data_IF_116714483819
#
_entry.id   IF_116714483819
#
_cell.length_a   1.000
_cell.length_b   1.000
_cell.length_c   1.000
_cell.angle_alpha   90.00
_cell.angle_beta   90.00
_cell.angle_gamma   90.00
#
_symmetry.space_group_name_H-M   'P 1'
#
loop_
_entity.id
_entity.type
_entity.pdbx_description
1 polymer ?
#
# COMPACT_ATOMS: atom_id res chain seq x y z
N UNK A 1 8.92 -44.56 -2.62
CA UNK A 1 9.90 -43.20 -2.44
C UNK A 1 8.97 -41.52 -1.88
N UNK A 2 9.52 -41.04 -1.44
CA UNK A 2 9.25 -39.47 -1.45
C UNK A 2 9.54 -38.40 -2.36
N UNK A 3 8.83 -37.88 -3.21
CA UNK A 3 9.32 -36.67 -4.03
C UNK A 3 9.14 -35.19 -3.81
N UNK A 4 9.99 -34.42 -3.27
CA UNK A 4 9.45 -33.31 -2.75
C UNK A 4 9.85 -32.24 -4.02
N UNK A 5 8.55 -31.50 -4.61
CA UNK A 5 8.99 -30.17 -5.72
C UNK A 5 8.85 -28.83 -4.84
N UNK A 6 9.70 -28.29 -5.12
CA UNK A 6 10.25 -27.10 -4.40
C UNK A 6 10.14 -25.65 -6.04
N UNK A 7 8.95 -24.92 -6.05
CA UNK A 7 8.61 -24.06 -6.93
C UNK A 7 8.65 -22.57 -6.53
N UNK A 8 10.11 -22.16 -7.61
CA UNK A 8 10.28 -21.11 -7.39
C UNK A 8 9.40 -19.85 -7.97
N UNK A 9 8.70 -19.51 -7.22
CA UNK A 9 7.18 -18.80 -7.74
C UNK A 9 7.85 -17.32 -8.41
N UNK A 10 7.15 -16.92 -9.32
CA UNK A 10 7.32 -15.01 -9.61
C UNK A 10 6.47 -14.64 -9.09
N UNK A 11 6.54 -13.34 -7.99
CA UNK A 11 5.92 -12.44 -7.59
C UNK A 11 5.20 -11.68 -8.26
N UNK A 12 5.35 -11.54 -9.70
CA UNK A 12 4.79 -10.26 -10.22
C UNK A 12 2.99 -11.19 -10.81
N UNK A 13 3.31 -12.74 -11.18
CA UNK A 13 2.15 -13.41 -11.56
C UNK A 13 1.53 -14.27 -10.67
N UNK A 14 1.73 -14.25 -9.92
CA UNK A 14 1.17 -15.35 -8.65
C UNK A 14 -0.51 -15.30 -8.50
N UNK A 15 -1.01 -14.13 -8.75
CA UNK A 15 -2.22 -14.42 -8.88
C UNK A 15 -3.32 -14.12 -10.34
N UNK A 16 -2.42 -14.37 -11.16
CA UNK A 16 -2.72 -14.27 -12.56
C UNK A 16 -4.40 -15.48 -12.61
N UNK A 17 -5.26 -14.95 -12.78
CA UNK A 17 -6.45 -15.61 -12.96
C UNK A 17 -6.60 -16.45 -14.50
N UNK A 18 -5.68 -15.90 -15.10
CA UNK A 18 -5.94 -16.51 -16.72
C UNK A 18 -4.38 -16.70 -17.52
N UNK A 19 -4.24 -18.18 -18.03
CA UNK A 19 -3.43 -18.67 -18.47
C UNK A 19 -3.38 -18.17 -20.29
N UNK A 20 -2.82 -17.44 -21.10
CA UNK A 20 -2.92 -17.10 -22.21
C UNK A 20 -2.30 -18.46 -22.86
N UNK A 21 -2.86 -19.00 -23.78
CA UNK A 21 -2.38 -20.14 -24.14
C UNK A 21 -1.87 -19.57 -26.24
N UNK A 22 -2.18 -20.19 -27.10
CA UNK A 22 -1.91 -20.11 -28.54
C UNK A 22 -2.56 -19.79 -29.31
N UNK A 23 -2.79 -19.44 -30.52
CA UNK A 23 -4.01 -19.16 -31.17
C UNK A 23 -5.26 -20.13 -31.33
N UNK A 24 -6.13 -19.93 -31.46
CA UNK A 24 -7.45 -20.83 -31.38
C UNK A 24 -7.31 -21.88 -32.66
N UNK A 25 -6.76 -21.28 -33.86
CA UNK A 25 -6.09 -21.72 -35.09
C UNK A 25 -4.95 -22.93 -35.24
N UNK A 26 -3.99 -22.24 -34.17
CA UNK A 26 -2.45 -22.76 -34.27
C UNK A 26 -3.03 -24.72 -34.08
N UNK A 27 -2.29 -25.31 -34.74
CA UNK A 27 -1.60 -26.57 -34.32
C UNK A 27 -1.26 -26.99 -32.70
N UNK A 28 -0.28 -25.93 -32.12
CA UNK A 28 -0.31 -25.99 -30.44
C UNK A 28 -1.72 -26.03 -29.58
N UNK A 29 -2.45 -25.25 -30.05
CA UNK A 29 -4.39 -25.19 -29.70
C UNK A 29 -4.66 -26.77 -29.30
N UNK A 30 -4.24 -27.71 -30.26
CA UNK A 30 -4.62 -29.16 -29.81
C UNK A 30 -3.99 -29.33 -28.41
N UNK A 31 -2.77 -29.29 -28.78
CA UNK A 31 -2.11 -29.72 -27.11
C UNK A 31 -2.33 -29.33 -25.94
N UNK A 32 -2.93 -27.68 -26.10
CA UNK A 32 -3.26 -26.86 -25.14
C UNK A 32 -4.58 -27.48 -24.23
N UNK A 33 -5.50 -27.52 -25.32
CA UNK A 33 -7.02 -28.44 -24.89
C UNK A 33 -6.32 -29.68 -24.46
N UNK A 34 -5.42 -30.70 -24.81
CA UNK A 34 -5.30 -31.96 -24.63
C UNK A 34 -4.80 -31.76 -23.28
N UNK A 35 -3.82 -30.65 -23.13
CA UNK A 35 -2.62 -30.44 -21.42
C UNK A 35 -3.64 -30.25 -20.50
N UNK A 36 -4.52 -29.23 -20.57
CA UNK A 36 -5.16 -28.66 -19.57
C UNK A 36 -7.10 -29.30 -19.72
N UNK A 37 -7.37 -30.29 -20.45
CA UNK A 37 -8.58 -30.63 -20.59
C UNK A 37 -9.98 -29.85 -20.80
N UNK A 38 -10.72 -30.71 -21.34
CA UNK A 38 -11.91 -29.82 -21.51
C UNK A 38 -12.73 -28.99 -20.32
N UNK A 39 -12.11 -29.34 -19.50
CA UNK A 39 -12.53 -28.70 -18.09
C UNK A 39 -11.86 -26.98 -17.48
N UNK A 40 -10.71 -26.85 -18.06
CA UNK A 40 -9.92 -25.68 -18.07
C UNK A 40 -9.54 -24.65 -19.41
N UNK A 41 -9.54 -25.56 -20.78
CA UNK A 41 -9.39 -24.77 -21.86
C UNK A 41 -10.61 -23.97 -21.93
N UNK A 42 -10.64 -23.14 -22.64
CA UNK A 42 -11.97 -22.20 -23.14
C UNK A 42 -10.94 -21.08 -23.98
N UNK A 43 -11.99 -21.10 -25.21
CA UNK A 43 -11.57 -20.08 -26.05
C UNK A 43 -11.90 -18.48 -25.22
N UNK A 44 -11.16 -17.22 -25.80
CA UNK A 44 -10.89 -16.32 -25.13
C UNK A 44 -11.16 -14.69 -26.24
N UNK A 45 -11.98 -14.19 -26.73
CA UNK A 45 -11.74 -13.20 -27.77
C UNK A 45 -11.12 -11.73 -26.74
N UNK A 46 -9.83 -11.43 -27.38
CA UNK A 46 -9.21 -10.14 -26.83
C UNK A 46 -9.83 -9.16 -27.72
N UNK A 47 -9.56 -7.76 -27.13
CA UNK A 47 -9.74 -6.61 -27.48
C UNK A 47 -8.88 -5.99 -29.07
N UNK A 48 -8.18 -6.78 -29.15
CA UNK A 48 -7.27 -7.16 -30.57
C UNK A 48 -8.04 -7.66 -31.62
N UNK A 49 -9.25 -8.31 -31.32
CA UNK A 49 -9.74 -9.23 -32.05
C UNK A 49 -9.09 -10.68 -32.15
N UNK A 50 -8.19 -10.89 -31.43
CA UNK A 50 -7.27 -12.57 -31.48
C UNK A 50 -8.35 -13.09 -30.28
N UNK A 51 -8.62 -14.61 -31.17
CA UNK A 51 -9.00 -15.66 -30.19
C UNK A 51 -7.90 -16.98 -29.85
N UNK A 52 -7.78 -16.69 -28.73
CA UNK A 52 -6.90 -17.80 -28.34
C UNK A 52 -7.55 -19.02 -27.25
N UNK A 53 -6.65 -19.80 -27.25
CA UNK A 53 -7.24 -21.04 -26.17
C UNK A 53 -6.81 -20.26 -24.69
N UNK A 54 -7.06 -20.54 -23.40
CA UNK A 54 -7.02 -20.23 -22.24
C UNK A 54 -7.39 -20.94 -21.18
N UNK A 55 -6.41 -21.10 -19.96
CA UNK A 55 -7.13 -21.82 -19.23
C UNK A 55 -7.27 -20.23 -17.42
N UNK A 56 -8.51 -20.98 -17.05
CA UNK A 56 -9.21 -20.07 -15.89
C UNK A 56 -9.11 -20.51 -14.63
N UNK A 57 -8.60 -19.49 -14.00
CA UNK A 57 -8.87 -20.13 -12.39
C UNK A 57 -9.36 -19.00 -11.42
N UNK A 58 -10.13 -19.44 -10.41
CA UNK A 58 -10.41 -18.56 -9.49
C UNK A 58 -9.72 -18.14 -8.41
N UNK A 59 -10.29 -16.34 -8.77
CA UNK A 59 -9.07 -15.64 -7.76
C UNK A 59 -9.64 -15.73 -6.61
N UNK A 60 -8.38 -15.71 -5.71
CA UNK A 60 -8.83 -15.38 -4.31
C UNK A 60 -9.36 -14.63 -3.95
N UNK A 61 -10.14 -14.55 -2.95
CA UNK A 61 -11.23 -12.86 -2.50
C UNK A 61 -10.15 -12.10 -1.79
N UNK A 62 -10.79 -10.78 -2.45
CA UNK A 62 -9.84 -9.16 -1.98
C UNK A 62 -9.68 -9.73 -0.49
N UNK A 63 -8.46 -9.41 0.15
CA UNK A 63 -8.74 -9.01 1.57
C UNK A 63 -8.14 -10.08 2.51
N UNK A 64 -7.80 -11.41 1.82
CA UNK A 64 -7.32 -12.26 2.41
C UNK A 64 -6.17 -12.90 2.23
N UNK A 65 -5.41 -13.01 3.28
CA UNK A 65 -3.97 -13.45 3.48
C UNK A 65 -3.74 -14.83 2.96
N UNK A 66 -4.58 -15.65 4.31
CA UNK A 66 -4.54 -17.47 4.18
C UNK A 66 -5.22 -17.91 3.34
N UNK A 67 -4.78 -19.38 2.78
CA UNK A 67 -5.19 -19.78 2.09
C UNK A 67 -5.67 -21.15 2.83
N UNK A 68 -7.15 -21.39 2.07
CA UNK A 68 -7.69 -22.56 2.92
C UNK A 68 -8.39 -23.83 1.73
N UNK A 69 -8.68 -24.90 2.28
CA UNK A 69 -9.14 -25.84 1.16
C UNK A 69 -10.11 -25.43 0.17
N UNK A 70 -10.73 -24.55 0.53
CA UNK A 70 -11.75 -24.06 0.08
C UNK A 70 -11.96 -22.72 -0.78
N UNK A 71 -10.46 -22.07 -0.88
CA UNK A 71 -10.15 -20.86 -1.37
C UNK A 71 -8.83 -20.91 -1.97
N UNK A 72 -8.10 -22.19 -2.28
CA UNK A 72 -6.82 -22.43 -2.93
C UNK A 72 -6.17 -21.31 -3.66
N UNK A 73 -4.79 -20.84 -3.57
CA UNK A 73 -4.16 -19.93 -4.47
C UNK A 73 -4.23 -20.32 -5.81
N UNK A 74 -4.28 -19.46 -6.78
CA UNK A 74 -3.60 -20.09 -7.90
C UNK A 74 -3.21 -20.96 -8.50
N UNK A 75 -1.55 -20.58 -7.88
CA UNK A 75 -0.74 -21.86 -7.72
C UNK A 75 -1.06 -23.47 -7.77
N UNK A 76 -2.01 -23.13 -6.09
CA UNK A 76 -2.03 -24.74 -5.71
C UNK A 76 -3.38 -24.73 -6.71
N UNK A 77 -4.18 -24.20 -7.22
CA UNK A 77 -5.12 -24.68 -7.82
C UNK A 77 -4.33 -25.25 -9.46
N UNK A 78 -3.51 -24.79 -9.71
CA UNK A 78 -2.84 -25.31 -11.12
C UNK A 78 -2.33 -26.43 -10.88
N UNK A 79 -1.25 -26.57 -9.54
CA UNK A 79 -0.47 -27.94 -9.51
C UNK A 79 -1.34 -28.94 -8.96
N UNK A 80 -3.13 -29.00 -8.13
CA UNK A 80 -3.75 -29.69 -7.61
C UNK A 80 -4.68 -30.31 -8.71
N UNK A 81 -4.44 -29.40 -10.28
CA UNK A 81 -5.20 -30.00 -11.51
C UNK A 81 -4.40 -30.80 -12.31
N UNK A 82 -3.11 -30.41 -12.53
CA UNK A 82 -1.85 -31.05 -13.19
C UNK A 82 -1.48 -32.41 -12.57
N UNK A 83 -1.63 -32.40 -11.31
CA UNK A 83 -1.74 -33.63 -10.70
C UNK A 83 -2.69 -34.76 -10.65
N UNK A 84 -4.27 -34.20 -10.64
CA UNK A 84 -5.37 -34.69 -11.12
C UNK A 84 -5.62 -35.21 -12.09
N UNK A 85 -5.00 -34.54 -13.29
CA UNK A 85 -5.30 -34.83 -14.53
C UNK A 85 -4.36 -35.79 -15.43
N UNK A 86 -2.83 -35.65 -14.76
CA UNK A 86 -1.65 -36.66 -15.17
C UNK A 86 -1.05 -37.51 -14.45
N UNK A 87 -1.39 -37.54 -13.15
CA UNK A 87 -0.62 -38.30 -12.23
C UNK A 87 -1.40 -38.51 -11.41
N UNK A 88 -2.78 -39.48 -11.31
CA UNK A 88 -4.00 -39.46 -10.87
C UNK A 88 -4.11 -40.12 -9.55
N UNK A 89 -2.67 -41.30 -9.39
CA UNK A 89 -2.23 -42.25 -8.66
C UNK A 89 -1.22 -41.28 -6.86
N UNK A 90 -0.72 -40.21 -7.85
CA UNK A 90 0.22 -39.36 -6.90
C UNK A 90 -0.95 -38.52 -5.99
N UNK A 91 -1.83 -37.53 -7.00
CA UNK A 91 -2.62 -36.92 -6.49
C UNK A 91 -3.65 -37.14 -5.35
N UNK A 92 -3.88 -38.36 -5.02
CA UNK A 92 -4.50 -39.09 -3.87
C UNK A 92 -3.61 -39.03 -2.39
N UNK A 93 -2.02 -38.87 -2.88
CA UNK A 93 -1.32 -39.24 -1.49
C UNK A 93 -0.55 -37.38 -1.42
N UNK A 94 -0.54 -36.48 -2.12
CA UNK A 94 0.10 -35.46 -2.37
C UNK A 94 -0.44 -34.35 -1.37
N UNK A 95 0.90 -34.31 -0.89
CA UNK A 95 0.00 -33.01 0.38
C UNK A 95 1.09 -31.78 -0.33
N UNK A 96 0.38 -30.65 -0.48
CA UNK A 96 0.76 -29.42 -0.83
C UNK A 96 0.38 -28.51 0.11
N UNK A 97 1.85 -27.84 0.26
CA UNK A 97 2.58 -26.87 1.12
C UNK A 97 2.22 -25.97 0.57
N UNK A 98 1.40 -24.89 1.13
CA UNK A 98 1.48 -23.46 0.34
C UNK A 98 2.05 -22.55 1.76
N UNK A 99 2.89 -21.65 1.47
CA UNK A 99 3.69 -20.93 2.63
C UNK A 99 2.80 -20.18 4.02
N UNK A 100 3.62 -19.85 4.86
CA UNK A 100 3.24 -19.12 5.99
C UNK A 100 1.84 -18.44 5.70
N UNK A 101 1.83 -17.62 4.92
CA UNK A 101 0.99 -16.40 4.28
C UNK A 101 0.66 -17.38 3.11
N UNK A 102 -0.42 -17.64 2.99
CA UNK A 102 -1.23 -18.34 1.60
C UNK A 102 -1.37 -17.49 0.52
N UNK A 103 -2.43 -16.75 0.47
CA UNK A 103 -2.43 -15.44 -1.25
C UNK A 103 -1.64 -14.10 -0.63
N UNK A 104 -0.84 -14.29 -1.14
CA UNK A 104 0.12 -13.19 -1.07
C UNK A 104 0.06 -11.67 -2.25
N UNK A 105 -1.33 -10.71 -1.79
CA UNK A 105 -1.20 -10.05 -2.42
C UNK A 105 -0.06 -9.13 -2.66
N UNK A 106 0.64 -9.34 -3.57
CA UNK A 106 2.10 -8.23 -3.58
C UNK A 106 1.60 -6.71 -4.13
N UNK A 107 0.79 -6.55 -4.65
CA UNK A 107 0.49 -5.20 -4.55
C UNK A 107 -0.95 -5.06 -4.89
N UNK A 108 -1.82 -4.73 -3.93
CA UNK A 108 -3.32 -4.85 -4.04
C UNK A 108 -4.44 -3.48 -4.40
N UNK A 109 -5.01 -3.57 -5.62
CA UNK A 109 -5.30 -3.01 -6.14
C UNK A 109 -6.19 -1.56 -5.15
N UNK A 110 -5.92 -1.86 -4.14
CA UNK A 110 -6.59 -0.98 -3.12
C UNK A 110 -5.81 0.19 -2.78
N UNK A 111 -4.32 -0.35 -1.81
CA UNK A 111 -3.07 0.68 -2.29
C UNK A 111 -2.81 1.23 -3.66
N UNK A 112 -2.82 0.60 -4.59
CA UNK A 112 -3.13 1.35 -5.70
C UNK A 112 -3.77 2.83 -6.33
N UNK A 113 -4.78 2.10 -5.71
CA UNK A 113 -6.17 3.47 -5.39
C UNK A 113 -5.77 4.46 -4.54
N UNK A 114 -5.08 4.13 -3.52
CA UNK A 114 -4.40 4.87 -1.97
C UNK A 114 -3.46 6.29 -3.06
N UNK A 115 -2.40 5.29 -3.86
CA UNK A 115 -1.70 6.01 -4.12
C UNK A 115 -2.23 7.26 -5.26
N UNK A 116 -3.35 6.70 -6.32
CA UNK A 116 -3.71 7.75 -6.85
C UNK A 116 -4.96 8.84 -6.34
N UNK A 117 -5.55 7.92 -5.44
CA UNK A 117 -6.04 9.89 -4.62
C UNK A 117 -4.90 10.33 -3.84
N UNK A 118 -4.28 9.92 -3.38
CA UNK A 118 -3.06 10.42 -2.49
C UNK A 118 -2.60 11.55 -3.62
N UNK A 119 -1.95 11.10 -4.94
CA UNK A 119 -1.65 12.13 -5.57
C UNK A 119 -2.57 13.36 -5.97
N UNK A 120 -3.57 12.84 -6.22
CA UNK A 120 -4.38 14.06 -6.47
C UNK A 120 -4.92 15.10 -4.76
N UNK A 121 -4.88 14.52 -3.88
CA UNK A 121 -5.08 15.25 -2.45
C UNK A 121 -3.07 15.23 -2.06
N UNK A 122 -1.94 15.20 -2.70
CA UNK A 122 -1.17 16.20 -3.07
C UNK A 122 -1.25 17.37 -3.92
N UNK A 123 -1.77 17.06 -5.33
CA UNK A 123 -1.91 18.12 -6.29
C UNK A 123 -3.07 19.42 -5.65
N UNK A 124 -3.96 19.35 -4.72
CA UNK A 124 -4.93 19.74 -4.29
C UNK A 124 -4.15 20.66 -2.81
N UNK A 125 -3.25 20.21 -2.43
CA UNK A 125 -2.70 20.84 -1.20
C UNK A 125 -1.93 21.60 -1.49
N UNK A 126 -0.93 21.36 -2.60
CA UNK A 126 0.05 22.28 -3.02
C UNK A 126 -0.32 23.01 -4.16
N UNK A 127 -1.68 23.37 -4.66
CA UNK A 127 -2.05 24.56 -5.06
C UNK A 127 -2.85 25.53 -4.21
N UNK A 128 -2.79 25.26 -3.31
CA UNK A 128 -3.51 26.49 -1.59
C UNK A 128 -2.41 27.45 -1.92
N UNK A 129 -3.23 28.34 -2.02
CA UNK A 129 -2.59 29.86 -1.94
C UNK A 129 -3.24 30.81 -1.10
N UNK A 130 -4.01 30.45 0.04
CA UNK A 130 -4.18 31.24 1.18
C UNK A 130 -3.34 31.31 2.10
N UNK A 131 -2.02 30.31 2.23
CA UNK A 131 -1.67 30.06 2.99
C UNK A 131 -0.21 30.91 3.22
N UNK A 132 0.07 31.05 4.77
CA UNK A 132 1.59 32.48 4.86
C UNK A 132 2.98 31.67 4.41
N UNK A 133 2.43 30.38 4.18
CA UNK A 133 3.86 29.88 3.73
C UNK A 133 3.43 28.51 2.67
N UNK A 134 4.01 28.67 1.32
CA UNK A 134 3.87 27.71 0.35
C UNK A 134 3.84 26.00 1.17
N UNK A 135 3.08 25.47 0.45
CA UNK A 135 3.83 23.70 0.82
C UNK A 135 4.40 23.34 -0.20
N UNK A 136 5.35 23.01 -0.21
CA UNK A 136 6.85 22.49 -0.53
C UNK A 136 6.48 21.04 -1.10
N UNK A 137 6.19 19.98 0.20
CA UNK A 137 5.76 18.84 -0.52
C UNK A 137 4.63 18.11 0.34
N UNK A 138 4.44 17.15 0.45
CA UNK A 138 3.13 16.06 1.07
C UNK A 138 3.87 14.45 1.13
N UNK A 139 3.88 13.99 2.63
CA UNK A 139 4.81 12.71 1.81
C UNK A 139 4.01 11.89 2.67
N UNK A 140 3.84 10.70 2.38
CA UNK A 140 3.03 9.43 3.03
C UNK A 140 3.95 9.06 4.07
N UNK A 141 3.42 8.76 4.87
CA UNK A 141 3.49 8.33 6.69
C UNK A 141 3.28 6.89 6.76
N UNK A 142 2.02 6.68 6.24
CA UNK A 142 1.04 5.29 6.94
C UNK A 142 1.83 4.11 5.99
N UNK A 143 1.76 3.16 6.80
CA UNK A 143 2.21 1.57 6.37
C UNK A 143 1.76 1.17 4.85
N UNK A 144 0.12 1.27 4.47
CA UNK A 144 -0.27 1.08 3.45
C UNK A 144 0.20 1.53 2.09
N UNK A 145 0.71 2.65 2.25
CA UNK A 145 1.78 3.34 0.95
C UNK A 145 3.06 2.63 0.21
N UNK A 146 3.35 1.64 1.52
CA UNK A 146 4.38 0.59 1.34
C UNK A 146 4.09 -0.78 1.05
N UNK A 147 2.91 -0.56 1.11
CA UNK A 147 1.78 -2.34 0.59
C UNK A 147 2.44 -3.66 2.50
N UNK A 148 3.09 -2.62 3.75
CA UNK A 148 3.59 -3.65 4.58
C UNK A 148 2.08 -3.29 5.60
N UNK A 149 0.89 -2.51 5.58
CA UNK A 149 -0.35 -2.41 6.31
C UNK A 149 -1.21 -3.87 6.74
N UNK A 150 -0.76 -4.65 7.82
CA UNK A 150 -1.23 -6.07 8.07
C UNK A 150 -2.85 -5.62 8.18
N UNK A 151 -3.72 -4.70 8.42
CA UNK A 151 -5.05 -4.23 8.71
C UNK A 151 -4.79 -2.53 7.82
N UNK A 152 -5.72 -2.06 7.75
CA UNK A 152 -6.38 -0.96 6.90
C UNK A 152 -6.75 -0.53 8.18
N UNK A 153 -6.40 0.56 8.75
CA UNK A 153 -6.91 1.51 9.81
C UNK A 153 -8.29 2.14 9.72
N UNK A 154 -9.72 1.87 10.14
CA UNK A 154 -10.52 2.59 9.85
C UNK A 154 -10.59 4.25 9.97
N UNK A 155 -11.45 4.58 9.58
CA UNK A 155 -11.77 6.03 9.91
C UNK A 155 -12.65 6.46 10.63
N UNK A 156 -12.79 7.48 11.45
CA UNK A 156 -13.97 7.83 12.09
C UNK A 156 -15.32 7.90 11.19
N UNK A 157 -16.31 7.16 11.56
CA UNK A 157 -17.54 7.36 10.70
C UNK A 157 -18.25 8.48 10.41
N UNK A 158 -18.18 8.86 9.44
CA UNK A 158 -19.21 10.34 8.76
C UNK A 158 -20.74 10.20 8.36
N UNK A 159 -21.09 11.19 8.90
CA UNK A 159 -22.44 11.23 8.66
C UNK A 159 -23.48 10.67 7.20
N UNK A 160 -22.60 10.12 6.01
CA UNK A 160 -22.81 10.11 4.76
C UNK A 160 -22.77 8.35 4.85
N UNK A 161 -22.41 7.66 6.03
CA UNK A 161 -22.27 6.27 6.07
C UNK A 161 -21.05 5.68 5.35
N UNK A 162 -20.20 6.47 4.92
CA UNK A 162 -19.22 5.44 3.95
C UNK A 162 -18.03 4.94 4.42
N UNK A 163 -17.90 3.85 4.73
CA UNK A 163 -16.32 2.97 5.38
C UNK A 163 -15.56 3.90 4.86
N UNK A 164 -14.73 4.52 5.70
CA UNK A 164 -13.23 4.82 4.58
C UNK A 164 -12.04 4.31 5.86
N UNK A 165 -10.60 4.59 5.45
CA UNK A 165 -9.15 4.15 5.61
C UNK A 165 -8.18 5.15 5.83
N UNK A 166 -8.07 5.10 7.20
CA UNK A 166 -7.03 6.77 7.60
C UNK A 166 -5.88 6.44 7.39
N UNK A 167 -5.03 7.62 6.23
CA UNK A 167 -3.97 7.19 6.51
C UNK A 167 -3.24 8.78 7.09
N UNK A 168 -2.07 8.71 7.34
CA UNK A 168 -1.05 9.67 8.16
C UNK A 168 -0.27 10.28 6.88
N UNK A 169 -0.17 11.44 6.62
CA UNK A 169 0.54 12.27 6.00
C UNK A 169 1.32 13.39 6.50
N UNK A 170 2.22 13.95 6.22
CA UNK A 170 3.13 15.11 6.61
C UNK A 170 3.38 15.82 6.01
N UNK A 171 3.01 16.93 6.07
CA UNK A 171 3.22 18.37 5.07
C UNK A 171 4.69 18.88 5.38
N UNK A 172 5.26 19.18 4.19
CA UNK A 172 5.99 19.97 4.29
C UNK A 172 6.52 21.61 3.75
N UNK A 173 6.36 22.36 4.71
CA UNK A 173 6.59 23.94 4.10
C UNK A 173 7.79 24.51 3.41
N UNK A 174 7.94 24.86 2.56
CA UNK A 174 9.28 26.24 1.91
C UNK A 174 10.12 26.92 3.60
N UNK A 175 11.35 26.64 3.35
CA UNK A 175 11.97 27.16 4.25
C UNK A 175 11.72 28.51 4.90
N UNK A 176 11.70 29.02 5.71
CA UNK A 176 11.11 29.95 6.22
C UNK A 176 11.73 30.61 7.92
N UNK A 177 12.53 31.73 7.77
CA UNK A 177 12.83 32.78 8.77
C UNK A 177 11.78 33.01 9.85
N UNK A 178 10.80 32.92 9.77
CA UNK A 178 9.75 33.70 10.55
C UNK A 178 8.75 32.46 11.56
N UNK A 179 9.15 31.33 11.04
CA UNK A 179 8.96 30.29 12.20
C UNK A 179 9.41 30.34 13.19
N UNK A 180 8.81 30.32 14.74
CA UNK A 180 8.84 30.54 16.19
C UNK A 180 10.03 29.10 16.52
N UNK A 181 11.06 29.66 17.25
CA UNK A 181 12.17 28.73 18.01
C UNK A 181 11.68 28.10 18.53
N UNK A 182 10.49 28.47 19.30
CA UNK A 182 9.87 28.01 20.48
C UNK A 182 8.89 26.56 20.00
N UNK A 183 8.91 25.06 20.77
CA UNK A 183 8.37 24.76 20.52
C UNK A 183 7.12 24.45 20.18
N UNK A 184 6.61 25.15 21.64
CA UNK A 184 4.80 25.58 21.62
C UNK A 184 4.47 26.81 20.95
N UNK A 185 4.88 27.95 20.71
CA UNK A 185 4.76 28.60 19.94
C UNK A 185 4.63 28.37 18.21
N UNK A 186 5.69 27.15 17.98
CA UNK A 186 5.76 26.25 16.71
C UNK A 186 4.36 25.55 15.95
N UNK A 187 3.55 24.68 17.60
CA UNK A 187 2.66 24.30 17.50
C UNK A 187 1.38 24.87 17.10
N UNK A 188 1.49 25.93 17.61
CA UNK A 188 0.34 27.35 17.72
C UNK A 188 0.21 27.48 16.14
N UNK A 189 1.28 27.78 15.71
CA UNK A 189 1.64 28.22 14.08
C UNK A 189 0.87 27.20 13.24
N UNK A 190 1.62 25.76 13.80
CA UNK A 190 1.27 24.90 13.25
C UNK A 190 -0.36 24.55 12.71
N UNK A 191 -1.20 24.47 13.89
CA UNK A 191 -2.70 24.70 14.61
C UNK A 191 -3.06 25.75 13.72
N UNK A 192 -2.71 27.06 13.14
CA UNK A 192 -3.29 27.94 12.25
C UNK A 192 -3.47 27.74 11.28
N UNK A 193 -2.30 27.22 10.72
CA UNK A 193 -2.06 26.93 8.99
C UNK A 193 -3.11 25.48 8.98
N UNK A 194 -2.98 24.92 9.69
CA UNK A 194 -4.37 23.61 9.87
C UNK A 194 -5.82 24.37 9.65
N UNK A 195 -6.09 24.86 10.22
CA UNK A 195 -7.25 25.41 9.96
C UNK A 195 -7.88 26.59 8.68
N UNK A 196 -6.38 27.08 8.57
CA UNK A 196 -6.40 27.92 7.28
C UNK A 196 -6.65 27.02 5.67
N UNK A 197 -5.84 25.86 6.11
CA UNK A 197 -6.07 24.63 4.67
C UNK A 197 -7.77 24.19 4.71
N UNK A 198 -8.03 23.77 5.92
CA UNK A 198 -9.15 23.50 6.35
C UNK A 198 -10.29 24.33 5.40
N UNK A 199 -10.32 25.64 6.13
CA UNK A 199 -10.91 26.81 5.03
C UNK A 199 -11.14 26.99 3.83
N UNK A 200 -10.06 26.87 3.42
CA UNK A 200 -9.37 26.89 1.55
C UNK A 200 -9.79 25.64 0.87
N UNK A 201 -9.77 24.68 1.81
CA UNK A 201 -9.73 22.77 1.36
C UNK A 201 -11.78 22.74 1.02
N UNK A 202 -12.55 23.55 1.95
CA UNK A 202 -13.90 23.50 1.67
C UNK A 202 -14.46 25.16 1.09
N UNK A 203 -13.21 25.75 0.78
CA UNK A 203 -14.29 27.19 -0.02
C UNK A 203 -13.97 26.60 -1.36
N UNK A 204 -12.78 26.27 -2.06
CA UNK A 204 -12.38 26.27 -3.43
C UNK A 204 -12.83 24.82 -3.78
N UNK A 205 -12.22 23.67 -2.39
CA UNK A 205 -12.71 22.51 -3.54
C UNK A 205 -13.49 22.08 -2.87
N UNK A 206 -14.69 22.33 -2.08
CA UNK A 206 -15.54 21.60 -1.59
C UNK A 206 -15.09 20.45 -0.90
N UNK A 207 -13.92 20.11 -0.45
CA UNK A 207 -13.30 19.26 -0.01
C UNK A 207 -13.91 19.08 1.72
N UNK A 208 -14.48 18.14 2.19
CA UNK A 208 -14.77 17.95 3.39
C UNK A 208 -13.56 17.93 4.64
N UNK A 209 -13.44 18.57 5.48
CA UNK A 209 -11.99 17.80 6.49
C UNK A 209 -12.83 18.58 8.03
N UNK A 210 -11.89 18.11 9.05
CA UNK A 210 -11.99 18.20 10.51
C UNK A 210 -10.63 18.56 10.76
N UNK A 211 -10.57 19.37 11.40
CA UNK A 211 -9.45 20.27 12.19
C UNK A 211 -9.24 19.94 13.54
N UNK A 212 -8.21 19.47 14.26
CA UNK A 212 -8.10 19.32 15.36
C UNK A 212 -6.34 20.72 15.84
N UNK A 213 -5.95 20.37 17.31
CA UNK A 213 -5.27 21.06 17.19
C UNK A 213 -4.16 20.66 16.94
N UNK A 214 -3.54 19.51 16.13
CA UNK A 214 -2.13 18.76 16.39
C UNK A 214 -2.84 17.96 14.52
N UNK A 215 -3.71 17.84 14.03
CA UNK A 215 -3.97 17.57 12.87
C UNK A 215 -4.95 17.80 11.96
N UNK A 216 -5.12 17.66 10.63
CA UNK A 216 -6.09 17.76 9.64
C UNK A 216 -6.64 16.58 9.28
N UNK A 217 -7.67 15.63 9.18
CA UNK A 217 -8.48 14.65 8.38
C UNK A 217 -9.08 15.29 7.47
N UNK A 218 -8.56 15.35 6.17
CA UNK A 218 -9.59 15.90 5.08
C UNK A 218 -10.11 14.17 4.14
N UNK A 219 -11.37 14.68 3.81
CA UNK A 219 -12.15 13.07 3.14
C UNK A 219 -11.92 13.32 2.20
N UNK A 220 -11.84 12.24 1.18
CA UNK A 220 -11.77 11.38 -0.11
C UNK A 220 -13.04 10.14 -0.55
N UNK A 221 -13.32 9.89 -1.00
CA UNK A 221 -14.64 8.76 -1.53
C UNK A 221 -13.72 7.81 -0.82
N UNK A 222 -12.55 7.16 -1.14
CA UNK A 222 -12.41 6.02 -0.27
C UNK A 222 -11.43 5.92 0.94
N UNK A 223 -10.77 7.21 1.22
CA UNK A 223 -10.03 7.56 2.19
C UNK A 223 -9.72 8.46 2.83
N UNK A 224 -9.30 8.42 3.86
CA UNK A 224 -8.83 9.67 4.66
C UNK A 224 -7.79 10.09 5.14
N UNK A 225 -6.88 11.12 4.82
CA UNK A 225 -5.54 11.93 4.72
C UNK A 225 -5.24 12.35 5.85
N UNK A 226 -5.15 12.39 7.17
CA UNK A 226 -4.44 13.15 7.95
C UNK A 226 -3.26 13.36 7.83
N UNK A 227 -3.02 14.58 7.95
CA UNK A 227 -2.07 15.75 7.02
C UNK A 227 -1.94 16.12 9.17
N UNK A 228 -0.40 15.73 9.01
CA UNK A 228 0.72 16.83 10.19
C UNK A 228 1.47 17.67 9.65
N UNK A 229 2.09 18.68 10.70
CA UNK A 229 2.78 19.61 9.76
C UNK A 229 4.41 19.27 10.72
N UNK A 230 5.52 18.85 9.32
CA UNK A 230 6.22 19.10 9.93
C UNK A 230 7.24 19.81 9.99
N UNK A 231 7.84 20.68 11.06
CA UNK A 231 9.26 21.65 10.83
C UNK A 231 10.49 21.09 11.19
N UNK A 232 11.17 21.53 10.26
CA UNK A 232 12.72 21.22 11.40
C UNK A 232 13.22 21.52 12.40
N UNK A 233 12.76 22.97 12.49
CA UNK A 233 13.57 23.20 13.91
C UNK A 233 13.04 22.94 15.57
N UNK A 234 11.50 22.06 14.27
CA UNK A 234 10.66 21.27 16.26
C UNK A 234 11.59 20.28 16.59
N UNK A 235 12.44 19.77 15.41
CA UNK A 235 12.89 18.24 16.07
C UNK A 235 14.39 18.38 15.91
N UNK A 236 15.08 19.32 15.15
CA UNK A 236 16.83 19.30 14.81
C UNK A 236 17.60 18.84 16.06
N UNK A 237 17.17 19.64 17.44
CA UNK A 237 17.72 19.57 18.34
C UNK A 237 17.44 17.75 19.03
N UNK A 238 16.30 17.43 18.61
CA UNK A 238 15.91 15.78 19.36
C UNK A 238 16.88 14.83 18.54
N UNK A 239 16.60 15.09 16.71
CA UNK A 239 17.34 14.40 16.19
C UNK A 239 18.86 14.80 16.32
N UNK A 240 19.68 15.75 16.38
CA UNK A 240 20.99 15.39 17.34
C UNK A 240 21.38 14.68 18.27
N UNK A 241 20.31 14.66 19.56
CA UNK A 241 20.51 14.00 20.42
C UNK A 241 20.92 12.67 20.10
N UNK A 242 19.87 12.35 19.02
CA UNK A 242 19.87 10.87 18.82
C UNK A 242 20.94 10.04 17.76
N UNK A 243 21.41 11.12 16.67
CA UNK A 243 22.04 10.77 15.64
C UNK A 243 23.73 10.75 15.97
N UNK A 244 23.82 11.79 16.94
CA UNK A 244 25.45 12.26 17.41
C UNK A 244 25.72 11.22 17.96
N UNK A 245 26.52 10.07 17.30
CA UNK A 245 26.66 9.17 18.30
C UNK A 245 28.53 9.42 18.95
N UNK A 246 28.76 10.73 18.98
CA UNK A 246 29.37 11.66 20.08
C UNK A 246 29.27 12.15 21.28
N UNK A 247 27.65 11.87 21.39
CA UNK A 247 27.12 12.71 22.18
C UNK A 247 27.85 12.94 23.45
N UNK A 248 28.06 13.98 23.76
CA UNK A 248 29.30 14.42 25.70
C UNK A 248 28.27 13.39 26.29
N UNK A 249 28.67 12.82 26.72
CA UNK A 249 28.32 12.32 28.28
C UNK A 249 27.31 13.83 29.69
N UNK A 250 25.99 13.42 29.65
CA UNK A 250 25.52 14.81 30.46
C UNK A 250 24.63 15.34 29.32
N UNK A 251 24.01 14.85 27.92
CA UNK A 251 23.00 15.40 27.19
C UNK A 251 21.61 14.24 27.72
N UNK A 252 20.57 15.09 28.17
CA UNK A 252 19.60 14.34 29.00
C UNK A 252 18.78 13.85 27.50
N UNK A 253 18.65 12.55 27.92
CA UNK A 253 18.08 11.40 26.80
C UNK A 253 16.36 11.89 26.38
N UNK A 254 16.26 12.05 24.72
CA UNK A 254 14.88 12.63 24.96
C UNK A 254 14.01 12.02 25.20
N UNK A 255 12.94 12.69 25.79
CA UNK A 255 11.50 12.04 26.38
C UNK A 255 10.92 11.25 25.10
N UNK A 256 9.94 10.23 25.72
CA UNK A 256 9.72 9.10 24.64
C UNK A 256 8.72 9.92 23.47
N UNK A 257 7.53 11.04 24.14
CA UNK A 257 7.42 11.73 23.72
C UNK A 257 7.86 12.89 22.05
N UNK A 258 8.91 12.50 22.28
CA UNK A 258 9.76 13.37 21.68
C UNK A 258 10.03 12.50 20.34
N UNK A 259 10.64 11.70 20.75
CA UNK A 259 10.91 10.41 20.19
C UNK A 259 9.98 9.77 19.35
N UNK A 260 8.84 9.60 19.50
CA UNK A 260 7.73 9.00 19.01
C UNK A 260 7.28 10.04 17.78
N UNK A 261 7.31 11.58 18.45
CA UNK A 261 7.19 12.42 16.60
C UNK A 261 8.20 12.59 15.95
N UNK A 262 9.20 12.34 16.49
CA UNK A 262 10.80 12.57 15.31
C UNK A 262 10.37 10.92 14.87
N UNK A 263 9.74 10.05 15.09
CA UNK A 263 9.78 8.96 14.59
C UNK A 263 8.35 9.28 13.41
N UNK A 264 7.69 10.08 13.55
CA UNK A 264 6.48 10.04 13.11
C UNK A 264 6.66 11.32 12.11
N UNK A 265 7.06 12.12 11.99
CA UNK A 265 6.92 13.14 11.17
C UNK A 265 8.24 13.47 10.66
N UNK A 266 9.61 13.03 10.84
CA UNK A 266 11.09 12.75 10.04
C UNK A 266 11.04 11.86 9.59
N UNK A 267 10.95 10.68 10.33
CA UNK A 267 11.82 9.06 9.89
C UNK A 267 11.06 8.26 9.11
N UNK A 268 9.84 8.06 9.64
CA UNK A 268 8.70 7.61 8.90
C UNK A 268 8.30 7.89 7.61
N UNK A 269 8.39 8.94 7.55
CA UNK A 269 7.75 9.91 5.58
C UNK A 269 8.62 9.39 4.73
N UNK A 270 10.55 9.24 4.95
CA UNK A 270 11.58 8.42 4.25
C UNK A 270 11.58 7.47 4.26
N UNK A 271 11.37 6.85 5.17
CA UNK A 271 11.54 5.20 5.53
C UNK A 271 10.16 4.45 4.27
N UNK A 272 9.22 5.16 4.38
CA UNK A 272 7.79 5.09 3.60
C UNK A 272 8.03 5.09 2.51
N UNK A 273 8.45 6.02 1.89
CA UNK A 273 9.24 6.16 0.19
C UNK A 273 10.39 5.19 -0.23
N UNK A 274 11.36 4.69 0.44
CA UNK A 274 11.88 4.36 0.25
C UNK A 274 11.65 2.47 0.55
N UNK A 275 10.94 2.17 1.29
CA UNK A 275 10.58 1.00 1.13
C UNK A 275 9.11 0.67 0.48
N UNK A 276 8.45 1.96 -0.11
CA UNK A 276 7.69 1.41 -1.26
C UNK A 276 8.23 1.53 -2.96
N UNK A 277 9.45 1.96 -3.50
CA UNK A 277 10.37 2.19 -4.33
C UNK A 277 10.96 0.60 -3.81
N UNK A 278 11.28 0.28 -2.83
CA UNK A 278 11.81 -1.27 -2.79
C UNK A 278 10.65 -2.54 -2.96
N UNK A 279 9.56 -2.38 -2.33
CA UNK A 279 8.70 -2.95 -2.82
C UNK A 279 8.19 -3.04 -4.24
N UNK A 280 8.04 -1.86 -5.10
CA UNK A 280 7.91 -1.96 -6.49
C UNK A 280 9.03 -3.05 -7.34
N UNK A 281 10.32 -2.66 -6.74
CA UNK A 281 11.15 -3.60 -7.17
C UNK A 281 10.97 -5.07 -6.57
N UNK A 282 10.97 -5.10 -5.46
CA UNK A 282 10.52 -6.98 -4.80
C UNK A 282 9.27 -6.50 -4.69
N UNK A 283 8.28 -7.21 -5.45
CA UNK A 283 6.56 -7.28 -5.00
C UNK A 283 6.50 -8.19 -3.88
N UNK A 284 7.02 -9.46 -3.84
CA UNK A 284 7.23 -10.66 -2.38
C UNK A 284 7.26 -10.09 -1.33
N UNK A 285 8.09 -8.92 -1.29
CA UNK A 285 8.02 -7.84 0.01
C UNK A 285 6.47 -7.05 0.60
N UNK A 286 5.81 -6.99 0.11
CA UNK A 286 4.49 -6.83 0.22
C UNK A 286 4.00 -7.81 1.00
N UNK A 287 3.16 -7.29 2.17
CA UNK A 287 2.35 -8.51 3.53
C UNK A 287 3.44 -9.48 3.97
N UNK A 288 4.79 -9.07 3.85
CA UNK A 288 6.13 -10.02 4.11
C UNK A 288 6.57 -9.35 5.58
N UNK A 289 6.31 -7.90 5.68
CA UNK A 289 7.00 -6.96 7.09
C UNK A 289 6.18 -7.19 7.75
#
# INVERSE_FOLDING_TARGET
>A
VAVVVGLRLDALHLERALDRGPSAESEEAQRFRAFWGPEKSELRRFKDGSVLECAVWAKPPSGRSVEGKRQPAVVTQIVGHLLKRHFPEVAADAEILAGPVGFVQNLGDRERRLWVAFEAFRAHLCHLSSLPLSIKDVHPADESFSYTALLPRGAPAAADGVSRTLHDTVVEFESSGRWPSDPEAARRVAGAMLLQMKEELQTDLGVEADVTETFLDVRYPEFVFRIRIFHEHELLDVASRVTDFQAKVGTSTPGGAELERLRALWWRPRIRTALHARVLQQPALAGAA
#
